data_IF_252943429344
#
_entry.id   IF_252943429344
#
_cell.length_a   1.000
_cell.length_b   1.000
_cell.length_c   1.000
_cell.angle_alpha   90.00
_cell.angle_beta   90.00
_cell.angle_gamma   90.00
#
_symmetry.space_group_name_H-M   'P 1'
#
loop_
_entity.id
_entity.type
_entity.pdbx_description
1 polymer ?
#
# COMPACT_ATOMS: atom_id res chain seq x y z
N UNK A 1 -8.05 -0.05 18.50
CA UNK A 1 -8.29 -1.65 17.32
C UNK A 1 -7.12 -1.25 16.95
N UNK A 2 -6.21 -2.10 16.58
CA UNK A 2 -4.75 -1.99 15.89
C UNK A 2 -4.95 -2.02 14.71
N UNK A 3 -4.13 -1.16 13.91
CA UNK A 3 -4.62 -1.39 12.56
C UNK A 3 -3.03 -1.71 11.79
N UNK A 4 -2.95 -2.31 10.70
CA UNK A 4 -1.73 -2.66 10.15
C UNK A 4 -1.89 -2.10 9.08
N UNK A 5 -0.29 -2.03 8.56
CA UNK A 5 -0.68 -1.70 7.02
C UNK A 5 0.45 -2.43 5.82
N UNK A 6 -0.49 -2.70 5.17
CA UNK A 6 -0.06 -4.02 4.11
C UNK A 6 0.30 -2.88 2.48
N UNK A 7 2.11 -3.38 2.24
CA UNK A 7 2.13 -2.87 0.98
C UNK A 7 1.80 -3.60 -0.29
N UNK A 8 1.22 -3.00 -1.41
CA UNK A 8 0.63 -3.87 -1.94
C UNK A 8 1.33 -3.01 -3.40
N UNK A 9 1.75 -4.17 -4.11
CA UNK A 9 2.43 -3.27 -5.88
C UNK A 9 1.87 -4.55 -6.34
N UNK A 10 1.80 -4.04 -7.85
CA UNK A 10 1.56 -4.60 -9.28
C UNK A 10 2.87 -5.50 -9.53
N UNK A 11 2.50 -6.65 -9.48
CA UNK A 11 3.80 -8.03 -10.52
C UNK A 11 3.61 -7.61 -11.84
N UNK A 12 2.36 -7.29 -12.21
CA UNK A 12 2.64 -7.34 -14.04
C UNK A 12 1.09 -6.47 -13.85
N UNK A 13 0.98 -6.40 -15.72
CA UNK A 13 -0.41 -5.87 -15.44
C UNK A 13 -1.95 -6.00 -15.08
N UNK A 14 -1.82 -7.45 -14.79
CA UNK A 14 -2.91 -8.49 -14.45
C UNK A 14 -3.13 -8.73 -13.21
N UNK A 15 -2.04 -8.94 -12.22
CA UNK A 15 -1.72 -9.44 -10.78
C UNK A 15 -1.42 -8.35 -10.14
N UNK A 16 -1.59 -8.06 -8.66
CA UNK A 16 -0.59 -7.80 -7.81
C UNK A 16 -1.09 -8.07 -7.03
N UNK A 17 0.14 -8.11 -5.53
CA UNK A 17 0.14 -9.15 -4.76
C UNK A 17 0.88 -8.34 -2.97
N UNK A 18 0.70 -8.40 -2.24
CA UNK A 18 0.89 -8.02 -1.14
C UNK A 18 2.37 -8.08 -0.78
N UNK A 19 3.57 -7.29 -0.88
CA UNK A 19 4.27 -7.82 -0.03
C UNK A 19 5.24 -7.78 1.06
N UNK A 20 4.64 -6.92 2.26
CA UNK A 20 5.07 -6.31 3.18
C UNK A 20 3.94 -6.14 4.19
N UNK A 21 3.83 -6.19 5.87
CA UNK A 21 2.86 -6.02 6.80
C UNK A 21 3.57 -5.38 7.75
N UNK A 22 3.42 -3.74 7.66
CA UNK A 22 4.26 -3.07 8.55
C UNK A 22 2.89 -2.94 9.66
N UNK A 23 3.96 -2.54 11.27
CA UNK A 23 2.89 -1.76 12.19
C UNK A 23 2.49 -0.34 12.49
N UNK A 24 3.37 0.10 11.65
CA UNK A 24 2.99 1.83 11.30
C UNK A 24 2.82 2.08 9.86
N UNK A 25 2.31 3.19 9.45
CA UNK A 25 2.18 4.16 8.67
C UNK A 25 3.23 4.44 7.64
N UNK A 26 4.24 5.08 9.12
CA UNK A 26 5.67 5.37 8.65
C UNK A 26 6.46 4.23 8.46
N UNK A 27 6.46 3.33 8.98
CA UNK A 27 7.41 2.16 8.61
C UNK A 27 7.31 1.79 6.93
N UNK A 28 5.54 1.80 6.58
CA UNK A 28 5.50 1.70 5.30
C UNK A 28 5.70 2.37 4.28
N UNK A 29 5.89 3.45 4.52
CA UNK A 29 6.26 4.69 4.00
C UNK A 29 7.41 4.79 3.29
N UNK A 30 8.53 4.63 4.77
CA UNK A 30 9.73 4.32 4.31
C UNK A 30 10.09 3.10 3.36
N UNK A 31 9.22 2.06 3.46
CA UNK A 31 9.84 0.84 2.20
C UNK A 31 8.97 1.22 0.78
N UNK A 32 8.33 2.09 0.73
CA UNK A 32 7.40 2.06 -0.61
C UNK A 32 8.68 2.28 -1.94
N UNK A 33 9.81 3.39 -1.32
CA UNK A 33 10.95 3.41 -2.34
C UNK A 33 11.71 1.84 -2.80
N UNK A 34 11.20 0.66 -1.89
CA UNK A 34 12.00 -0.39 -2.56
C UNK A 34 10.69 -1.34 -3.07
N UNK A 35 9.48 -0.74 -3.19
CA UNK A 35 8.70 -1.86 -4.46
C UNK A 35 8.17 -0.77 -5.22
N UNK A 36 8.70 0.37 -5.51
CA UNK A 36 7.83 1.79 -5.89
C UNK A 36 8.48 1.54 -7.62
N UNK A 37 9.77 0.70 -8.09
CA UNK A 37 10.40 0.99 -8.90
C UNK A 37 10.21 -0.46 -9.85
N UNK A 38 8.90 -0.51 -10.07
CA UNK A 38 8.32 -2.33 -10.66
C UNK A 38 8.13 -2.04 -12.30
N UNK A 39 8.21 -3.31 -12.83
CA UNK A 39 8.66 -3.87 -13.85
C UNK A 39 7.26 -3.40 -14.61
N UNK A 40 6.16 -2.95 -14.50
CA UNK A 40 5.23 -2.44 -15.23
C UNK A 40 4.60 -1.73 -15.03
N UNK A 41 5.52 -0.81 -14.58
CA UNK A 41 5.30 0.59 -14.90
C UNK A 41 4.31 2.07 -14.98
N UNK A 42 3.98 2.77 -14.19
CA UNK A 42 5.24 3.65 -13.39
C UNK A 42 4.62 3.24 -12.06
N UNK A 43 5.96 2.41 -11.66
CA UNK A 43 6.55 1.84 -10.12
C UNK A 43 4.82 2.33 -9.55
N UNK A 44 4.15 1.50 -9.42
CA UNK A 44 2.89 2.28 -8.59
C UNK A 44 2.99 0.78 -7.53
N UNK A 45 2.26 1.49 -6.45
CA UNK A 45 2.24 1.08 -4.94
C UNK A 45 1.84 1.40 -3.96
N UNK A 46 0.83 1.09 -3.69
CA UNK A 46 -0.19 1.26 -2.97
C UNK A 46 -0.11 0.76 -1.14
N UNK A 47 -0.30 1.11 0.28
CA UNK A 47 -0.52 0.84 1.64
C UNK A 47 -1.90 0.74 1.75
N UNK A 48 -2.46 -0.52 2.28
CA UNK A 48 -3.32 -0.56 2.33
C UNK A 48 -4.14 -0.64 4.14
N UNK A 49 -4.63 0.18 4.65
CA UNK A 49 -4.53 0.38 6.24
C UNK A 49 -5.75 -0.58 6.54
N UNK A 50 -5.08 -1.37 7.26
CA UNK A 50 -6.23 -2.37 7.53
C UNK A 50 -6.50 -2.66 9.22
N UNK A 51 -7.89 -2.87 9.71
CA UNK A 51 -7.60 -3.82 10.81
C UNK A 51 -7.08 -5.51 11.03
N UNK A 52 -7.48 -6.16 12.01
CA UNK A 52 -7.38 -7.29 12.59
C UNK A 52 -7.65 -8.60 11.81
N UNK A 53 -8.84 -8.21 11.41
CA UNK A 53 -9.54 -8.91 10.21
C UNK A 53 -9.37 -8.84 8.78
N UNK A 54 -8.28 -7.81 8.27
CA UNK A 54 -7.85 -7.51 6.86
C UNK A 54 -9.03 -6.77 6.23
N UNK A 55 -10.01 -6.26 6.88
CA UNK A 55 -11.07 -5.51 6.39
C UNK A 55 -10.11 -3.84 6.37
N UNK A 56 -9.87 -3.36 5.20
CA UNK A 56 -9.40 -2.03 4.45
C UNK A 56 -10.23 -1.36 4.76
N UNK A 57 -9.59 0.20 5.87
CA UNK A 57 -10.51 1.20 5.81
C UNK A 57 -9.76 2.35 4.48
N UNK A 58 -8.72 2.45 4.96
CA UNK A 58 -8.02 2.94 3.84
C UNK A 58 -7.11 2.78 2.86
N UNK A 59 -6.66 3.31 1.58
CA UNK A 59 -5.43 3.22 0.96
C UNK A 59 -5.09 4.44 0.57
N UNK A 60 -3.66 4.32 0.47
CA UNK A 60 -2.67 5.25 0.53
C UNK A 60 -1.97 4.83 -1.18
N UNK A 61 -2.12 5.62 -1.81
CA UNK A 61 -1.63 5.15 -3.64
C UNK A 61 -0.33 6.26 -3.56
N UNK A 62 0.28 5.28 -4.35
CA UNK A 62 1.84 6.25 -4.45
C UNK A 62 2.11 5.89 -6.20
N UNK A 63 2.94 6.82 -6.60
CA UNK A 63 3.21 6.75 -8.14
C UNK A 63 4.73 7.59 -8.06
N UNK A 64 5.27 6.09 -8.22
CA UNK A 64 6.99 6.81 -8.24
C UNK A 64 7.38 6.77 -7.07
N UNK A 65 7.00 6.35 -6.23
CA UNK A 65 7.50 6.24 -4.59
C UNK A 65 7.17 7.79 -3.85
N UNK A 66 6.39 8.42 -4.81
CA UNK A 66 5.37 9.99 -4.43
C UNK A 66 4.18 9.51 -4.09
N UNK A 67 3.61 10.32 -3.25
CA UNK A 67 2.10 10.12 -2.83
C UNK A 67 1.13 10.73 -3.70
N UNK A 68 0.26 9.77 -4.28
CA UNK A 68 -0.79 9.99 -5.13
C UNK A 68 -2.09 10.43 -5.10
N UNK A 69 -2.41 9.54 -3.89
CA UNK A 69 -3.99 9.78 -3.33
C UNK A 69 -4.44 9.10 -2.65
N UNK A 70 -5.29 9.20 -1.52
CA UNK A 70 -6.05 8.72 -0.84
C UNK A 70 -7.61 7.97 -0.92
N UNK A 71 -7.87 6.66 -0.49
CA UNK A 71 -9.08 6.41 -0.91
C UNK A 71 -9.50 5.79 0.52
N UNK A 72 -10.92 6.49 0.82
CA UNK A 72 -11.52 5.99 2.26
C UNK A 72 -12.65 4.98 2.30
N UNK A 73 -12.36 3.54 2.37
CA UNK A 73 -13.20 2.30 1.66
C UNK A 73 -14.13 2.46 3.47
N UNK A 74 -14.08 3.38 4.73
CA UNK A 74 -14.66 3.04 5.54
C UNK A 74 -14.46 4.01 6.31
N UNK A 75 -15.39 4.45 6.96
CA UNK A 75 -15.78 5.74 7.89
C UNK A 75 -15.17 4.82 9.59
N UNK A 76 -14.54 5.29 9.88
CA UNK A 76 -14.44 5.15 11.90
C UNK A 76 -15.28 5.65 12.57
#
# INVERSE_FOLDING_TARGET
>A
MKRYYLIRTSDNEWNSSYKKICDTYEEAVKEVPNFADWYCSPGTCSIHEVDENFNTYKTYEFHNGQPAGIRVWRKE
#
